data_IF_626566922583
#
_entry.id   IF_626566922583
#
_cell.length_a   1.000
_cell.length_b   1.000
_cell.length_c   1.000
_cell.angle_alpha   90.00
_cell.angle_beta   90.00
_cell.angle_gamma   90.00
#
_symmetry.space_group_name_H-M   'P 1'
#
loop_
_entity.id
_entity.type
_entity.pdbx_description
1 polymer ?
#
# COMPACT_ATOMS: atom_id res chain seq x y z
N UNK A 1 11.57 10.87 46.36
CA UNK A 1 12.00 9.85 45.65
C UNK A 1 11.64 10.64 44.07
N UNK A 2 12.51 11.20 43.41
CA UNK A 2 11.92 11.45 42.10
C UNK A 2 11.95 11.18 40.98
N UNK A 3 11.77 10.01 40.26
CA UNK A 3 12.23 9.55 38.99
C UNK A 3 12.46 10.45 37.74
N UNK A 4 13.69 10.28 37.42
CA UNK A 4 13.96 10.92 36.23
C UNK A 4 13.12 10.72 34.80
N UNK A 5 12.48 10.93 34.33
CA UNK A 5 11.81 10.90 32.96
C UNK A 5 12.67 10.30 32.41
N UNK A 6 12.29 8.82 31.72
CA UNK A 6 13.05 7.97 31.11
C UNK A 6 13.55 8.41 29.93
N UNK A 7 13.05 9.60 28.89
CA UNK A 7 13.28 10.12 27.55
C UNK A 7 14.80 11.43 28.23
N UNK A 8 15.01 11.63 29.36
CA UNK A 8 15.99 12.77 29.40
C UNK A 8 17.06 11.66 29.63
N UNK A 9 16.89 10.44 30.26
CA UNK A 9 17.83 9.03 30.30
C UNK A 9 18.46 8.87 29.17
N UNK A 10 17.42 8.60 28.03
CA UNK A 10 17.76 8.03 26.75
C UNK A 10 18.50 8.98 25.95
N UNK A 11 18.26 10.31 25.91
CA UNK A 11 19.21 11.45 25.11
C UNK A 11 20.20 11.93 26.24
N UNK A 12 20.82 11.73 27.12
CA UNK A 12 21.82 12.56 27.55
C UNK A 12 22.61 10.44 27.67
N UNK A 13 22.10 9.86 27.62
CA UNK A 13 22.66 8.53 26.97
C UNK A 13 23.50 8.64 25.56
N UNK A 14 22.41 9.30 24.86
CA UNK A 14 22.53 9.20 23.16
C UNK A 14 24.33 10.19 22.43
N UNK A 15 23.83 11.21 23.66
CA UNK A 15 24.88 12.20 23.96
C UNK A 15 26.46 11.55 24.74
N UNK A 16 25.98 10.76 25.40
CA UNK A 16 28.02 10.52 25.50
C UNK A 16 28.04 9.54 24.87
N UNK A 17 27.36 8.65 23.79
CA UNK A 17 27.68 7.53 22.99
C UNK A 17 28.24 8.39 21.52
N UNK A 18 28.09 10.00 21.51
CA UNK A 18 28.24 10.53 20.39
C UNK A 18 29.71 11.04 21.11
N UNK A 19 29.89 11.36 22.51
CA UNK A 19 31.22 11.98 22.66
C UNK A 19 32.33 10.83 23.13
N UNK A 20 31.65 9.58 23.56
CA UNK A 20 32.61 8.56 23.24
C UNK A 20 33.45 8.20 21.25
N UNK A 21 32.20 8.17 20.39
CA UNK A 21 32.51 8.12 19.16
C UNK A 21 33.81 9.31 18.65
N UNK A 22 33.69 10.63 19.04
CA UNK A 22 34.29 11.65 18.74
C UNK A 22 35.59 11.80 19.78
N UNK A 23 35.61 10.91 20.78
CA UNK A 23 36.83 10.74 21.72
C UNK A 23 37.55 9.66 20.77
N UNK A 24 37.07 8.52 20.48
CA UNK A 24 37.40 7.74 19.54
C UNK A 24 38.41 7.63 18.34
N UNK A 25 37.51 8.70 17.87
CA UNK A 25 37.94 9.56 16.45
C UNK A 25 39.09 10.13 16.90
N UNK A 26 39.27 11.01 17.45
CA UNK A 26 40.32 12.22 18.10
C UNK A 26 41.41 11.04 18.86
N UNK A 27 41.50 9.71 19.53
CA UNK A 27 42.60 8.70 19.95
C UNK A 27 43.02 8.23 18.58
N UNK A 28 42.07 8.04 17.52
CA UNK A 28 42.49 7.10 16.23
C UNK A 28 43.52 8.12 15.44
N UNK A 29 43.11 9.22 15.63
CA UNK A 29 44.07 10.22 14.72
C UNK A 29 45.56 10.98 16.09
N UNK A 30 45.50 11.33 17.31
CA UNK A 30 46.83 10.76 17.85
C UNK A 30 47.70 9.85 18.04
N UNK A 31 47.80 8.60 17.86
CA UNK A 31 48.95 7.57 18.02
C UNK A 31 49.50 7.87 16.90
N UNK A 32 50.27 9.08 16.49
CA UNK A 32 51.06 9.04 15.36
C UNK A 32 52.17 7.94 15.33
N UNK A 33 53.02 7.53 16.14
CA UNK A 33 54.07 6.44 16.00
C UNK A 33 53.60 5.14 15.68
N UNK A 34 52.23 4.65 15.93
CA UNK A 34 51.15 3.34 15.07
C UNK A 34 51.63 3.52 13.61
N UNK A 35 50.55 4.58 13.30
CA UNK A 35 50.46 5.51 11.74
C UNK A 35 51.88 5.56 11.29
N UNK A 36 52.78 5.56 11.91
CA UNK A 36 54.07 5.71 10.72
C UNK A 36 54.51 4.57 10.58
N UNK A 37 54.44 3.59 11.67
CA UNK A 37 54.91 2.03 11.30
C UNK A 37 54.13 1.81 10.81
N UNK A 38 53.02 1.25 10.32
CA UNK A 38 51.96 0.78 9.46
C UNK A 38 51.65 1.34 8.17
N UNK A 39 52.51 3.14 8.00
CA UNK A 39 52.43 3.47 6.31
C UNK A 39 53.76 2.91 5.88
N UNK A 40 54.88 3.18 6.84
CA UNK A 40 55.93 2.25 6.57
C UNK A 40 56.02 0.93 5.99
N UNK A 41 55.22 0.37 6.65
CA UNK A 41 55.13 -1.44 6.51
C UNK A 41 54.13 -1.48 5.27
N UNK A 42 53.12 -0.87 4.92
CA UNK A 42 52.13 -0.91 3.97
C UNK A 42 53.58 -0.19 2.41
N UNK A 43 54.34 0.70 2.43
CA UNK A 43 55.24 1.01 1.66
C UNK A 43 56.21 -0.23 1.34
N UNK A 44 56.64 -0.75 2.26
CA UNK A 44 57.71 -1.92 1.98
C UNK A 44 56.86 -3.15 1.16
N UNK A 45 55.90 -3.77 1.87
CA UNK A 45 54.95 -4.17 0.80
C UNK A 45 54.77 -3.99 -0.49
N UNK A 46 54.37 -2.74 -0.89
CA UNK A 46 54.33 -2.27 -2.13
C UNK A 46 55.46 -2.47 -2.99
N UNK A 47 56.70 -1.93 -2.40
CA UNK A 47 57.68 -1.51 -3.11
C UNK A 47 58.23 -3.00 -3.39
N UNK A 48 58.24 -4.06 -2.81
CA UNK A 48 58.63 -5.96 -2.65
C UNK A 48 57.55 -5.98 -3.64
N UNK A 49 56.55 -6.30 -3.77
CA UNK A 49 55.36 -6.20 -4.52
C UNK A 49 55.84 -5.81 -6.28
N UNK A 50 56.62 -4.70 -6.40
CA UNK A 50 56.58 -4.31 -7.78
C UNK A 50 58.25 -4.93 -8.32
N UNK A 51 58.77 -5.25 -7.27
CA UNK A 51 60.33 -5.93 -7.68
C UNK A 51 61.74 -4.82 -8.05
N UNK A 52 60.90 -4.00 -7.03
CA UNK A 52 61.71 -2.80 -6.78
C UNK A 52 63.03 -2.83 -5.73
N UNK A 53 64.01 -2.65 -6.00
CA UNK A 53 65.34 -2.73 -4.85
C UNK A 53 65.38 -1.33 -3.94
N UNK A 54 64.87 -1.35 -2.98
CA UNK A 54 64.94 -0.37 -1.89
C UNK A 54 65.65 -0.36 -0.07
N UNK A 55 66.11 0.29 -0.10
CA UNK A 55 67.01 0.56 1.28
C UNK A 55 65.83 0.94 2.73
N UNK A 56 65.58 -0.03 3.75
CA UNK A 56 64.56 0.61 4.19
C UNK A 56 65.35 1.63 5.08
N UNK A 57 65.86 1.85 5.70
CA UNK A 57 66.51 3.12 6.21
C UNK A 57 66.05 4.47 5.88
N UNK A 58 65.70 4.38 4.22
CA UNK A 58 65.14 5.52 3.47
C UNK A 58 63.37 5.62 3.41
N UNK A 59 62.82 4.23 3.60
CA UNK A 59 61.86 4.59 3.42
C UNK A 59 61.01 5.11 5.05
N UNK A 60 61.93 4.76 6.20
CA UNK A 60 61.86 5.11 6.91
C UNK A 60 62.02 6.72 7.58
N UNK A 61 63.44 7.22 6.83
CA UNK A 61 63.27 8.52 6.65
C UNK A 61 62.42 9.56 5.77
N UNK A 62 61.90 9.02 4.98
CA UNK A 62 60.69 9.27 3.99
C UNK A 62 59.56 9.55 4.94
N UNK A 63 58.94 8.75 5.34
CA UNK A 63 57.80 8.45 5.75
C UNK A 63 58.53 9.69 7.22
N UNK A 64 58.96 9.34 7.69
CA UNK A 64 59.19 10.95 8.99
C UNK A 64 59.08 11.88 8.14
N UNK A 65 60.20 12.44 7.20
CA UNK A 65 59.77 13.98 7.16
C UNK A 65 58.60 14.28 6.11
N UNK A 66 57.68 13.31 5.80
CA UNK A 66 56.29 13.91 4.91
C UNK A 66 55.52 13.97 6.59
N UNK A 67 55.62 13.20 7.69
CA UNK A 67 54.96 13.58 8.76
C UNK A 67 55.43 15.10 9.53
N UNK A 68 57.01 15.33 9.66
CA UNK A 68 57.24 16.11 10.10
C UNK A 68 57.20 17.60 9.42
N UNK A 69 56.78 17.45 7.93
CA UNK A 69 56.36 18.56 6.82
C UNK A 69 55.11 19.30 7.35
N UNK A 70 54.18 17.86 7.47
CA UNK A 70 52.86 18.07 7.94
C UNK A 70 52.60 18.74 8.80
N UNK A 71 53.89 19.12 10.09
CA UNK A 71 53.49 19.29 11.86
C UNK A 71 54.27 20.74 11.18
N UNK A 72 54.61 21.05 10.32
CA UNK A 72 55.65 22.95 10.15
C UNK A 72 54.50 23.53 9.73
N UNK A 73 54.15 24.41 10.69
CA UNK A 73 53.41 25.83 9.75
C UNK A 73 54.41 26.72 8.92
N UNK A 74 54.37 26.45 7.58
CA UNK A 74 54.17 27.15 6.66
C UNK A 74 53.33 28.52 6.93
N UNK A 75 54.23 29.73 7.35
CA UNK A 75 53.69 31.09 7.08
C UNK A 75 52.92 31.53 5.97
N UNK A 76 51.70 31.40 5.62
CA UNK A 76 51.53 32.08 4.29
C UNK A 76 52.16 33.52 3.44
N UNK A 77 52.93 33.31 2.66
CA UNK A 77 53.18 34.93 2.06
C UNK A 77 52.30 35.90 1.74
N UNK A 78 51.74 36.35 2.89
CA UNK A 78 50.75 38.05 2.92
C UNK A 78 50.69 38.26 1.77
N UNK A 79 49.72 38.01 0.97
CA UNK A 79 49.55 39.11 -0.05
C UNK A 79 49.10 40.63 0.24
N UNK A 80 49.60 41.68 -0.81
CA UNK A 80 49.36 42.84 -0.51
C UNK A 80 48.31 43.42 0.60
N UNK A 81 47.44 42.84 -0.17
CA UNK A 81 45.90 43.45 1.05
C UNK A 81 45.88 42.64 1.94
N UNK A 82 46.36 41.32 2.42
CA UNK A 82 46.33 40.60 3.71
C UNK A 82 47.75 41.65 4.49
N UNK A 83 48.52 41.50 4.28
CA UNK A 83 49.41 42.47 5.25
C UNK A 83 48.77 43.81 5.94
N UNK A 84 47.96 44.49 4.49
CA UNK A 84 47.25 45.37 4.83
C UNK A 84 46.07 45.77 6.19
N UNK A 85 45.22 44.38 5.79
CA UNK A 85 44.48 44.19 6.69
C UNK A 85 44.70 43.69 8.22
N UNK A 86 46.12 43.24 8.22
CA UNK A 86 46.39 42.41 9.49
C UNK A 86 47.31 43.95 9.78
N UNK A 87 47.99 45.12 9.15
CA UNK A 87 48.40 45.89 9.70
C UNK A 87 47.39 46.90 10.38
N UNK A 88 46.32 47.15 9.65
CA UNK A 88 45.29 47.88 10.13
C UNK A 88 44.07 47.28 11.02
N UNK A 89 44.09 45.82 11.78
CA UNK A 89 43.52 45.25 12.49
C UNK A 89 44.29 44.97 13.73
N UNK A 90 45.57 45.05 13.76
CA UNK A 90 46.59 44.70 14.89
C UNK A 90 47.39 46.12 15.04
N UNK A 91 46.99 47.58 14.43
CA UNK A 91 47.02 48.80 15.13
C UNK A 91 46.05 48.93 15.52
N UNK A 92 45.75 48.52 17.31
CA UNK A 92 44.36 49.56 17.68
C UNK A 92 44.89 50.73 18.70
N UNK A 93 46.12 50.99 18.79
CA UNK A 93 46.34 51.72 19.86
C UNK A 93 46.22 53.07 18.97
N UNK A 94 46.59 53.75 17.88
CA UNK A 94 46.86 54.79 17.51
C UNK A 94 45.84 55.09 15.85
N UNK A 95 44.67 54.33 15.49
CA UNK A 95 43.91 55.20 14.24
C UNK A 95 42.95 55.34 14.98
N UNK A 96 42.32 56.97 14.06
CA UNK A 96 41.52 57.98 14.60
C UNK A 96 40.27 57.02 14.55
N UNK A 97 39.55 57.30 15.61
CA UNK A 97 38.24 56.51 15.42
C UNK A 97 37.03 56.72 13.85
N UNK A 98 36.86 57.73 13.70
CA UNK A 98 36.60 57.66 12.41
C UNK A 98 37.03 56.74 11.21
N UNK A 99 38.10 56.20 11.27
CA UNK A 99 38.19 55.19 10.33
C UNK A 99 37.77 53.31 10.63
N UNK A 100 37.38 53.37 12.41
CA UNK A 100 36.72 52.16 12.73
C UNK A 100 35.66 52.50 12.44
N UNK A 101 34.37 53.36 12.35
CA UNK A 101 33.43 53.59 11.95
C UNK A 101 33.04 53.07 11.01
N UNK A 102 33.98 53.69 9.76
CA UNK A 102 33.94 53.57 8.53
C UNK A 102 34.07 52.04 8.25
N UNK A 103 34.62 51.41 8.71
CA UNK A 103 35.17 49.94 8.81
C UNK A 103 33.93 49.09 9.02
N UNK A 104 33.51 49.18 10.52
CA UNK A 104 32.62 48.52 11.02
C UNK A 104 31.11 48.74 10.60
N UNK A 105 30.96 49.87 9.26
CA UNK A 105 30.09 50.19 8.81
C UNK A 105 29.74 49.53 7.44
N UNK A 106 30.88 49.40 7.12
CA UNK A 106 31.40 48.52 5.66
C UNK A 106 30.78 46.83 5.92
N UNK A 107 31.71 46.01 7.21
CA UNK A 107 31.25 44.96 7.52
C UNK A 107 29.87 44.94 7.90
N UNK A 108 29.05 45.97 8.90
CA UNK A 108 27.39 45.63 8.92
C UNK A 108 26.74 45.95 7.55
N UNK A 109 26.62 46.77 6.24
CA UNK A 109 26.70 46.66 5.33
C UNK A 109 26.70 44.53 4.58
N UNK A 110 27.99 44.49 5.01
CA UNK A 110 27.92 43.49 4.16
C UNK A 110 27.30 42.13 4.44
N UNK A 111 26.81 42.36 6.15
CA UNK A 111 26.43 41.52 7.11
C UNK A 111 24.91 41.29 6.66
N UNK A 112 24.54 42.46 6.41
CA UNK A 112 23.03 42.94 6.47
C UNK A 112 22.54 42.38 5.20
N UNK A 113 23.44 42.87 3.98
CA UNK A 113 23.28 42.45 2.44
C UNK A 113 23.53 40.61 2.49
N UNK A 114 24.37 40.57 3.10
CA UNK A 114 24.37 38.70 3.20
C UNK A 114 23.21 37.86 4.01
N UNK A 115 23.07 38.70 5.15
CA UNK A 115 21.73 38.15 5.95
C UNK A 115 20.23 38.09 5.06
N UNK A 116 19.78 39.23 4.47
CA UNK A 116 18.87 39.70 3.27
C UNK A 116 19.23 38.43 2.27
N UNK A 117 19.93 38.48 1.86
CA UNK A 117 20.53 37.65 0.50
C UNK A 117 19.79 35.46 1.38
N UNK A 118 20.20 36.09 2.47
CA UNK A 118 20.12 33.89 3.07
C UNK A 118 18.35 34.26 3.52
N UNK A 119 17.84 35.21 3.48
CA UNK A 119 15.91 35.45 4.55
C UNK A 119 15.34 35.21 3.04
N UNK A 120 15.96 35.93 1.90
CA UNK A 120 15.00 36.15 0.48
C UNK A 120 15.63 35.36 -0.56
N UNK A 121 17.18 34.69 -0.33
CA UNK A 121 17.33 34.21 -1.55
C UNK A 121 16.68 32.10 -1.19
N UNK A 122 16.86 32.23 -2.91
CA UNK A 122 16.07 30.37 -2.61
C UNK A 122 17.39 29.86 -2.25
N UNK A 123 16.59 28.48 -1.33
CA UNK A 123 17.93 27.64 -0.94
C UNK A 123 19.05 27.25 -2.04
N UNK A 124 19.78 27.09 -2.00
CA UNK A 124 20.95 26.19 -2.65
C UNK A 124 20.50 25.04 -2.95
N UNK A 125 19.67 24.62 -3.87
CA UNK A 125 19.62 23.16 -4.30
C UNK A 125 20.73 22.77 -4.87
N UNK A 126 21.10 21.63 -5.20
CA UNK A 126 21.94 20.40 -5.66
C UNK A 126 21.10 20.24 -6.94
N UNK A 127 21.69 20.58 -8.31
CA UNK A 127 21.43 20.12 -9.61
C UNK A 127 20.59 18.72 -8.96
N UNK A 128 21.37 17.61 -8.71
CA UNK A 128 20.46 16.15 -8.71
C UNK A 128 19.34 16.13 -7.70
N UNK A 129 19.41 17.33 -6.73
CA UNK A 129 17.79 17.15 -6.20
C UNK A 129 16.74 17.89 -6.95
N UNK A 130 17.19 18.64 -7.97
CA UNK A 130 16.20 19.24 -8.77
C UNK A 130 15.93 18.15 -10.04
N UNK A 131 16.91 17.28 -10.40
CA UNK A 131 16.51 16.49 -11.27
C UNK A 131 15.82 15.34 -10.69
N UNK A 132 15.85 15.15 -9.76
CA UNK A 132 15.09 13.98 -8.82
C UNK A 132 13.94 14.24 -8.91
N UNK A 133 13.48 15.96 -8.00
CA UNK A 133 12.20 16.09 -8.12
C UNK A 133 11.39 15.97 -9.63
N UNK A 134 12.34 16.79 -10.44
CA UNK A 134 11.68 16.26 -12.12
C UNK A 134 11.06 15.22 -12.53
N UNK A 135 12.37 13.90 -12.38
CA UNK A 135 12.11 12.56 -12.28
C UNK A 135 10.86 12.25 -11.90
N UNK A 136 10.51 12.39 -10.64
CA UNK A 136 9.53 12.62 -9.61
C UNK A 136 8.20 12.78 -10.36
N UNK A 137 7.96 14.02 -10.58
CA UNK A 137 7.19 14.84 -11.35
C UNK A 137 6.45 14.22 -12.62
N UNK A 138 7.34 13.63 -13.35
CA UNK A 138 7.04 12.83 -14.70
C UNK A 138 6.60 11.66 -14.26
N UNK A 139 7.12 11.14 -13.32
CA UNK A 139 6.55 9.93 -12.53
C UNK A 139 5.02 10.02 -12.49
N UNK A 140 4.82 10.89 -11.32
CA UNK A 140 3.75 10.88 -10.46
C UNK A 140 2.60 11.35 -12.16
N UNK A 141 3.15 11.86 -12.43
CA UNK A 141 2.09 12.25 -13.92
C UNK A 141 1.56 11.25 -14.74
N UNK A 142 2.66 10.44 -15.28
CA UNK A 142 2.44 9.19 -16.09
C UNK A 142 1.20 7.81 -15.38
N UNK A 143 1.81 8.10 -13.83
CA UNK A 143 1.16 6.92 -12.90
C UNK A 143 0.08 7.70 -12.99
N UNK A 144 -0.70 9.11 -13.26
CA UNK A 144 -2.21 9.45 -12.63
C UNK A 144 -2.92 9.62 -14.26
N UNK A 145 -2.08 9.41 -15.05
CA UNK A 145 -2.50 9.37 -16.81
C UNK A 145 -3.15 8.12 -16.46
N UNK A 146 -2.44 6.63 -16.21
CA UNK A 146 -2.81 5.27 -16.10
C UNK A 146 -3.97 5.34 -14.99
N UNK A 147 -4.14 5.68 -14.37
CA UNK A 147 -4.83 6.15 -12.87
C UNK A 147 -6.19 6.89 -13.45
N UNK A 148 -5.94 7.33 -14.24
CA UNK A 148 -7.35 8.10 -15.04
C UNK A 148 -7.74 6.85 -15.96
N UNK A 149 -7.14 6.30 -16.72
CA UNK A 149 -7.82 5.21 -17.26
C UNK A 149 -8.81 4.27 -16.56
N UNK A 150 -8.07 3.75 -15.64
CA UNK A 150 -8.96 2.77 -15.08
C UNK A 150 -9.81 3.26 -14.01
N UNK A 151 -10.05 4.90 -13.89
CA UNK A 151 -11.33 5.34 -13.38
C UNK A 151 -12.51 5.66 -14.42
N UNK A 152 -11.69 5.92 -15.64
CA UNK A 152 -12.62 5.83 -16.80
C UNK A 152 -13.14 4.51 -16.89
N UNK A 153 -12.43 3.57 -16.99
CA UNK A 153 -13.10 2.41 -17.37
C UNK A 153 -13.51 1.79 -16.35
N UNK A 154 -13.75 2.00 -15.25
CA UNK A 154 -14.65 1.99 -14.10
C UNK A 154 -16.09 2.32 -13.95
N UNK A 155 -15.96 3.98 -14.65
CA UNK A 155 -16.99 4.35 -15.41
C UNK A 155 -17.95 4.45 -15.55
N UNK A 156 -17.43 3.52 -17.05
CA UNK A 156 -18.16 2.59 -18.45
C UNK A 156 -18.57 1.22 -17.76
N UNK A 157 -17.79 0.63 -16.63
CA UNK A 157 -18.72 -0.60 -16.50
C UNK A 157 -19.88 0.02 -15.23
N UNK A 158 -19.87 0.77 -14.79
CA UNK A 158 -21.07 1.71 -14.20
C UNK A 158 -22.01 1.78 -14.52
N UNK A 159 -21.96 2.60 -15.77
CA UNK A 159 -22.89 2.86 -16.51
C UNK A 159 -23.20 1.85 -17.15
N UNK A 160 -23.26 0.31 -17.91
CA UNK A 160 -23.55 -0.46 -17.97
C UNK A 160 -24.00 -0.97 -17.25
N UNK A 161 -23.50 -1.57 -16.10
CA UNK A 161 -24.69 -2.18 -15.15
C UNK A 161 -25.60 -1.64 -14.34
N UNK A 162 -25.54 0.08 -14.44
CA UNK A 162 -27.06 0.58 -14.25
C UNK A 162 -28.06 0.40 -15.09
N UNK A 163 -27.59 0.19 -16.74
CA UNK A 163 -28.21 -0.18 -17.60
C UNK A 163 -29.18 -1.35 -17.47
N UNK A 164 -28.05 -2.49 -17.55
CA UNK A 164 -28.71 -3.69 -17.09
C UNK A 164 -29.77 -3.57 -15.85
N UNK A 165 -29.40 -3.47 -14.67
CA UNK A 165 -30.28 -3.22 -13.58
C UNK A 165 -31.25 -1.91 -13.89
N UNK A 166 -31.60 -1.16 -14.81
CA UNK A 166 -32.60 -0.68 -15.53
C UNK A 166 -33.89 -1.53 -16.17
N UNK A 167 -32.87 -2.76 -16.83
CA UNK A 167 -34.04 -3.67 -17.71
C UNK A 167 -34.72 -4.48 -16.56
N UNK A 168 -34.04 -4.88 -15.71
CA UNK A 168 -34.38 -5.33 -14.75
C UNK A 168 -34.25 -5.02 -13.25
N UNK A 169 -34.83 -4.41 -12.87
CA UNK A 169 -34.57 -3.70 -11.36
C UNK A 169 -34.63 -4.20 -10.60
N UNK A 170 -33.51 -3.93 -9.47
CA UNK A 170 -32.59 -4.97 -8.31
C UNK A 170 -32.78 -3.53 -7.44
N UNK A 171 -33.21 -3.85 -6.53
CA UNK A 171 -32.81 -3.16 -5.19
C UNK A 171 -31.78 -2.66 -4.56
N UNK A 172 -31.23 -3.75 -4.10
CA UNK A 172 -30.01 -3.78 -3.84
C UNK A 172 -28.98 -3.73 -5.19
N UNK A 173 -29.26 -4.31 -5.89
CA UNK A 173 -28.34 -4.13 -7.03
C UNK A 173 -27.96 -2.79 -6.75
N UNK A 174 -28.93 -1.96 -7.16
CA UNK A 174 -29.07 -0.53 -7.32
C UNK A 174 -28.13 0.78 -5.53
N UNK A 175 -28.65 -0.06 -4.99
CA UNK A 175 -27.97 0.41 -3.24
C UNK A 175 -25.93 0.13 -3.82
N UNK A 176 -25.41 -1.28 -4.45
CA UNK A 176 -24.62 -1.41 -4.84
C UNK A 176 -24.17 -0.27 -5.93
N UNK A 177 -24.44 -0.12 -6.73
CA UNK A 177 -24.32 0.60 -8.01
C UNK A 177 -24.23 1.67 -7.49
N UNK A 178 -25.00 2.72 -6.35
CA UNK A 178 -24.96 3.96 -5.89
C UNK A 178 -23.81 4.20 -5.20
N UNK A 179 -23.25 3.07 -4.45
CA UNK A 179 -22.02 3.00 -3.84
C UNK A 179 -20.93 3.05 -4.50
N UNK A 180 -21.03 1.98 -5.27
CA UNK A 180 -19.93 2.47 -6.15
C UNK A 180 -19.72 3.72 -6.90
N UNK A 181 -21.01 4.39 -7.62
CA UNK A 181 -20.38 5.48 -7.81
C UNK A 181 -20.31 6.62 -7.14
N UNK A 182 -20.48 6.34 -5.78
CA UNK A 182 -19.83 7.60 -4.74
C UNK A 182 -18.80 7.51 -4.47
N UNK A 183 -18.06 6.06 -4.93
CA UNK A 183 -16.20 5.74 -4.36
C UNK A 183 -15.57 6.15 -5.73
N UNK A 184 -16.18 6.52 -7.08
CA UNK A 184 -15.79 6.43 -8.27
C UNK A 184 -15.47 8.61 -8.25
N UNK A 185 -14.06 8.67 -8.32
CA UNK A 185 -13.57 10.18 -8.57
C UNK A 185 -14.53 10.62 -9.37
N UNK A 186 -15.56 11.51 -9.61
CA UNK A 186 -16.18 12.41 -10.78
C UNK A 186 -15.11 13.56 -11.59
N UNK A 187 -14.21 13.69 -11.15
CA UNK A 187 -13.46 14.63 -11.61
C UNK A 187 -12.20 14.21 -12.55
N UNK A 188 -11.30 15.15 -13.60
CA UNK A 188 -10.56 14.05 -13.58
C UNK A 188 -9.27 14.37 -12.90
N UNK A 189 -8.78 13.36 -12.49
CA UNK A 189 -7.12 12.88 -11.95
C UNK A 189 -6.04 13.40 -12.32
N UNK A 190 -5.98 13.26 -13.50
CA UNK A 190 -4.79 14.13 -14.16
C UNK A 190 -3.90 14.88 -13.73
N UNK A 191 -2.50 15.31 -13.44
CA UNK A 191 -1.93 16.69 -13.08
C UNK A 191 -1.13 16.63 -14.21
N UNK A 192 -0.37 18.48 -14.31
CA UNK A 192 0.09 18.79 -15.71
C UNK A 192 1.31 18.77 -14.41
N UNK A 193 1.77 18.51 -13.45
CA UNK A 193 2.86 18.63 -12.56
C UNK A 193 3.79 18.73 -13.25
N UNK A 194 5.38 19.57 -13.11
CA UNK A 194 6.46 19.79 -13.53
C UNK A 194 5.92 20.16 -15.24
N UNK A 195 5.22 20.11 -15.72
CA UNK A 195 4.57 19.84 -17.35
C UNK A 195 4.40 21.21 -17.07
N UNK A 196 3.50 22.10 -16.59
CA UNK A 196 3.18 23.53 -17.18
C UNK A 196 4.17 24.42 -16.17
N UNK A 197 4.74 24.01 -14.70
CA UNK A 197 5.91 24.81 -14.38
C UNK A 197 7.20 23.66 -14.30
N UNK A 198 8.33 24.05 -14.93
CA UNK A 198 9.38 22.94 -14.60
C UNK A 198 9.96 23.55 -13.62
N UNK A 199 10.41 22.48 -13.00
CA UNK A 199 11.19 22.01 -11.28
C UNK A 199 12.65 23.17 -11.72
N UNK A 200 12.32 23.87 -10.84
CA UNK A 200 13.41 25.15 -10.41
C UNK A 200 13.72 25.13 -9.02
N UNK A 201 15.14 25.99 -8.56
CA UNK A 201 15.43 26.25 -7.28
C UNK A 201 14.41 26.90 -6.41
N UNK A 202 13.91 27.48 -7.28
CA UNK A 202 12.98 28.35 -6.30
C UNK A 202 11.26 27.98 -6.01
N UNK A 203 11.08 27.17 -7.03
CA UNK A 203 9.53 26.06 -6.43
C UNK A 203 9.84 24.67 -6.44
N UNK A 204 11.04 24.37 -6.18
CA UNK A 204 11.14 23.11 -5.33
C UNK A 204 10.93 22.24 -4.75
N UNK A 205 10.49 22.98 -3.67
CA UNK A 205 9.93 22.87 -2.16
C UNK A 205 7.96 22.29 -2.57
N UNK A 206 8.02 23.42 -3.20
CA UNK A 206 6.17 23.55 -3.35
C UNK A 206 6.06 22.88 -4.41
N UNK A 207 6.81 22.52 -5.39
CA UNK A 207 6.85 20.83 -6.51
C UNK A 207 6.83 19.54 -5.42
N UNK A 208 7.54 19.58 -4.67
CA UNK A 208 8.21 18.70 -3.97
C UNK A 208 7.08 18.09 -2.71
N UNK A 209 6.32 19.26 -1.84
CA UNK A 209 4.99 18.78 -1.47
C UNK A 209 3.90 18.58 -2.30
N UNK A 210 3.70 19.38 -3.42
CA UNK A 210 2.79 18.66 -3.85
C UNK A 210 2.46 17.33 -4.34
N UNK A 211 4.05 17.12 -4.97
CA UNK A 211 4.01 15.39 -5.27
C UNK A 211 3.70 14.57 -4.23
N UNK A 212 4.27 14.90 -3.37
CA UNK A 212 3.92 14.35 -2.32
C UNK A 212 1.95 14.32 -1.75
N UNK A 213 1.56 15.13 -2.00
CA UNK A 213 0.31 15.32 -1.68
C UNK A 213 -0.71 13.98 -2.81
N UNK A 214 -0.04 14.70 -4.12
CA UNK A 214 -0.70 13.68 -5.10
C UNK A 214 -0.38 12.56 -4.93
N UNK A 215 1.11 11.63 -4.68
CA UNK A 215 0.73 10.66 -3.98
C UNK A 215 0.23 10.25 -2.95
N UNK A 216 -0.34 10.85 -1.86
CA UNK A 216 -0.73 10.43 -0.81
C UNK A 216 -2.55 10.44 -1.57
N UNK A 217 -3.20 11.00 -2.76
CA UNK A 217 -4.50 11.22 -2.87
C UNK A 217 -4.55 9.70 -4.13
N UNK A 218 -3.30 9.38 -4.61
CA UNK A 218 -3.11 8.23 -5.43
C UNK A 218 -3.82 7.12 -4.69
N UNK A 219 -3.07 7.34 -4.00
CA UNK A 219 -3.53 6.24 -2.41
C UNK A 219 -5.05 5.73 -2.41
N UNK A 220 -5.44 7.26 -1.91
CA UNK A 220 -6.49 7.29 -1.62
C UNK A 220 -7.58 6.65 -2.63
N UNK A 221 -7.38 7.32 -4.39
CA UNK A 221 -8.12 6.97 -4.83
C UNK A 221 -8.23 5.71 -5.19
N UNK A 222 -7.12 4.68 -5.39
CA UNK A 222 -6.79 2.97 -5.43
C UNK A 222 -7.72 2.18 -4.75
N UNK A 223 -7.60 2.60 -3.19
CA UNK A 223 -8.42 2.33 -2.25
C UNK A 223 -9.87 2.50 -2.79
N UNK A 224 -10.29 3.49 -3.00
CA UNK A 224 -12.03 3.86 -3.24
C UNK A 224 -11.79 3.19 -4.58
N UNK A 225 -11.39 2.93 -5.50
CA UNK A 225 -11.70 2.21 -6.78
C UNK A 225 -11.64 0.72 -6.19
N UNK A 226 -11.18 0.30 -5.69
CA UNK A 226 -11.05 -1.51 -5.10
C UNK A 226 -12.43 -1.84 -4.46
N UNK A 227 -12.58 -0.64 -3.78
CA UNK A 227 -14.45 -0.72 -2.96
C UNK A 227 -15.00 -1.09 -3.87
N UNK A 228 -15.03 0.41 -5.20
CA UNK A 228 -16.32 0.47 -6.45
C UNK A 228 -16.41 -0.76 -6.86
N UNK A 229 -15.30 -1.61 -7.09
CA UNK A 229 -15.21 -2.86 -7.93
C UNK A 229 -15.66 -3.77 -7.51
N UNK A 230 -15.60 -3.91 -6.22
CA UNK A 230 -16.22 -5.17 -5.36
C UNK A 230 -17.58 -4.69 -5.65
N UNK A 231 -17.94 -3.76 -5.15
CA UNK A 231 -19.58 -3.50 -5.04
C UNK A 231 -20.15 -3.97 -6.38
N UNK A 232 -19.44 -3.37 -7.84
CA UNK A 232 -19.66 -3.35 -9.51
C UNK A 232 -19.78 -5.06 -9.50
N UNK A 233 -18.62 -5.92 -9.08
CA UNK A 233 -18.61 -7.27 -9.21
C UNK A 233 -19.78 -8.00 -8.61
N UNK A 234 -19.95 -7.63 -7.05
CA UNK A 234 -21.28 -8.85 -6.76
C UNK A 234 -22.55 -7.92 -7.12
N UNK A 235 -22.69 -6.27 -7.69
CA UNK A 235 -24.27 -5.87 -8.64
C UNK A 235 -24.12 -7.12 -9.86
N UNK A 236 -23.01 -7.09 -10.93
CA UNK A 236 -22.88 -8.02 -11.42
C UNK A 236 -22.93 -9.08 -11.23
N UNK A 237 -22.32 -10.10 -10.51
CA UNK A 237 -23.07 -11.09 -10.45
C UNK A 237 -24.14 -11.88 -9.76
N UNK A 238 -24.92 -10.51 -8.87
CA UNK A 238 -26.62 -10.80 -8.72
C UNK A 238 -27.30 -10.32 -10.08
N UNK A 239 -27.29 -9.52 -10.91
CA UNK A 239 -27.83 -9.56 -12.63
C UNK A 239 -27.77 -10.60 -13.49
N UNK A 240 -26.59 -11.44 -13.15
CA UNK A 240 -26.32 -12.32 -13.98
C UNK A 240 -26.97 -14.07 -13.42
N UNK A 241 -27.55 -14.07 -11.99
CA UNK A 241 -28.06 -15.04 -11.53
C UNK A 241 -29.30 -15.16 -11.75
N UNK A 242 -29.86 -13.46 -11.77
CA UNK A 242 -31.29 -13.23 -11.44
C UNK A 242 -31.71 -13.38 -13.48
N UNK A 243 -30.77 -12.97 -13.94
CA UNK A 243 -30.85 -13.23 -15.48
C UNK A 243 -30.85 -14.71 -16.04
N UNK A 244 -29.86 -15.45 -15.16
CA UNK A 244 -30.39 -17.10 -15.46
C UNK A 244 -31.28 -17.73 -14.87
N UNK A 245 -31.75 -17.15 -13.93
CA UNK A 245 -33.06 -17.92 -13.48
C UNK A 245 -34.20 -17.65 -14.14
N UNK A 246 -34.56 -16.38 -14.52
CA UNK A 246 -35.26 -15.88 -15.63
C UNK A 246 -35.04 -16.54 -17.04
N UNK A 247 -34.26 -17.49 -17.56
CA UNK A 247 -33.77 -17.93 -18.83
C UNK A 247 -34.20 -19.47 -18.60
N UNK A 248 -33.95 -20.41 -17.34
CA UNK A 248 -34.07 -21.28 -16.60
C UNK A 248 -35.38 -21.48 -16.37
N UNK A 249 -36.21 -20.47 -15.85
CA UNK A 249 -37.71 -20.65 -15.96
C UNK A 249 -38.93 -20.42 -17.24
N UNK A 250 -37.81 -19.71 -18.79
CA UNK A 250 -38.44 -20.04 -19.55
C UNK A 250 -38.42 -20.75 -20.38
N UNK A 251 -37.20 -21.78 -20.59
CA UNK A 251 -36.31 -22.72 -21.09
C UNK A 251 -37.94 -23.82 -21.30
N UNK A 252 -38.02 -24.16 -22.63
CA UNK A 252 -39.14 -25.28 -22.66
C UNK A 252 -39.09 -26.38 -22.59
N UNK A 253 -37.65 -27.17 -22.58
CA UNK A 253 -37.25 -28.24 -21.91
C UNK A 253 -37.27 -28.67 -20.82
N UNK A 254 -36.87 -27.37 -20.12
CA UNK A 254 -37.35 -27.32 -18.29
C UNK A 254 -38.73 -27.40 -18.22
N UNK A 255 -39.85 -27.00 -18.48
CA UNK A 255 -41.07 -26.89 -18.43
C UNK A 255 -41.40 -28.25 -17.54
N UNK A 256 -41.57 -28.81 -17.94
CA UNK A 256 -42.35 -30.38 -17.24
C UNK A 256 -41.58 -30.64 -15.83
N UNK A 257 -40.40 -30.52 -15.53
CA UNK A 257 -39.34 -30.27 -14.23
C UNK A 257 -39.86 -29.37 -13.69
N UNK A 258 -39.79 -28.51 -13.97
CA UNK A 258 -40.87 -26.77 -13.52
C UNK A 258 -42.18 -27.59 -12.90
N UNK A 259 -42.69 -28.04 -13.77
CA UNK A 259 -43.89 -28.49 -13.27
C UNK A 259 -44.07 -29.76 -12.39
N UNK A 260 -43.66 -30.31 -11.86
CA UNK A 260 -43.42 -31.49 -11.69
C UNK A 260 -42.76 -31.22 -9.79
N UNK A 261 -41.88 -30.04 -9.58
CA UNK A 261 -41.62 -29.88 -8.52
C UNK A 261 -42.55 -29.07 -7.58
N UNK A 262 -42.72 -29.35 -5.92
CA UNK A 262 -43.38 -29.00 -5.68
C UNK A 262 -43.39 -27.41 -4.50
N UNK A 263 -41.98 -27.65 -4.71
CA UNK A 263 -41.55 -26.65 -3.13
C UNK A 263 -40.36 -25.69 -4.47
N UNK A 264 -40.62 -25.00 -5.58
CA UNK A 264 -39.80 -24.39 -6.52
C UNK A 264 -40.32 -23.18 -5.88
N UNK A 265 -40.83 -22.60 -5.52
CA UNK A 265 -41.36 -21.41 -5.18
C UNK A 265 -40.44 -21.05 -3.85
N UNK A 266 -40.53 -21.86 -2.92
CA UNK A 266 -39.22 -22.00 -1.56
C UNK A 266 -37.94 -21.88 -2.17
N UNK A 267 -37.54 -22.41 -2.80
CA UNK A 267 -35.89 -22.29 -3.22
C UNK A 267 -36.10 -21.10 -4.25
N UNK A 268 -36.91 -20.57 -4.72
CA UNK A 268 -36.37 -19.21 -5.68
C UNK A 268 -36.20 -18.31 -4.31
N UNK A 269 -37.31 -18.08 -3.66
CA UNK A 269 -37.65 -17.13 -2.36
C UNK A 269 -36.35 -17.41 -1.39
N UNK A 270 -35.73 -18.41 -1.56
CA UNK A 270 -34.74 -18.91 -1.05
C UNK A 270 -33.54 -17.98 -1.45
N UNK A 271 -33.12 -18.56 -2.90
CA UNK A 271 -32.09 -17.65 -3.95
C UNK A 271 -32.32 -15.77 -3.82
N UNK A 272 -33.67 -15.89 -4.17
CA UNK A 272 -33.84 -14.30 -3.82
C UNK A 272 -33.04 -13.64 -2.99
N UNK A 273 -33.42 -13.85 -1.72
CA UNK A 273 -33.10 -13.86 0.31
C UNK A 273 -31.40 -13.58 0.48
N UNK A 274 -31.19 -14.59 -0.52
CA UNK A 274 -29.33 -15.30 -0.33
C UNK A 274 -28.61 -13.44 -1.58
N UNK A 275 -29.73 -13.37 -2.79
CA UNK A 275 -28.91 -12.39 -3.12
C UNK A 275 -29.38 -11.15 -2.96
N UNK A 276 -30.19 -11.05 -2.09
CA UNK A 276 -30.46 -9.53 -1.55
C UNK A 276 -29.25 -9.17 -0.16
N UNK A 277 -28.47 -10.32 0.53
CA UNK A 277 -27.35 -10.35 1.00
C UNK A 277 -26.48 -10.39 0.31
N UNK A 278 -25.60 -10.50 -0.52
CA UNK A 278 -24.29 -10.45 -1.25
C UNK A 278 -23.45 -9.46 -0.64
N UNK A 279 -22.85 -9.49 0.05
CA UNK A 279 -21.92 -8.23 0.82
C UNK A 279 -20.19 -8.82 0.83
N UNK A 280 -20.03 -10.14 0.08
CA UNK A 280 -19.10 -11.03 0.50
C UNK A 280 -18.54 -12.00 -1.03
N UNK A 281 -17.69 -12.38 -0.75
CA UNK A 281 -17.21 -13.75 -1.86
C UNK A 281 -17.81 -14.73 -1.03
N UNK A 282 -17.91 -14.68 0.28
CA UNK A 282 -18.58 -16.14 0.46
C UNK A 282 -20.33 -16.09 0.58
N UNK A 283 -20.73 -14.85 0.32
CA UNK A 283 -22.47 -15.30 0.15
C UNK A 283 -22.81 -15.11 -1.06
N UNK A 284 -21.82 -14.16 -1.85
CA UNK A 284 -21.82 -14.54 -3.30
C UNK A 284 -21.57 -16.24 -4.19
N UNK A 285 -20.80 -16.61 -3.48
CA UNK A 285 -20.69 -17.66 -3.79
C UNK A 285 -21.49 -18.83 -3.22
N UNK A 286 -22.43 -18.86 -1.97
CA UNK A 286 -23.48 -19.34 -1.76
C UNK A 286 -24.66 -19.23 -2.64
N UNK A 287 -25.31 -18.26 -2.87
CA UNK A 287 -25.98 -17.70 -3.97
C UNK A 287 -25.85 -18.26 -5.17
N UNK A 288 -24.63 -18.05 -5.93
CA UNK A 288 -24.20 -18.78 -7.10
C UNK A 288 -24.22 -20.74 -7.16
N UNK A 289 -23.98 -20.87 -5.33
CA UNK A 289 -24.50 -22.66 -5.16
C UNK A 289 -25.42 -22.87 -5.39
N UNK A 290 -26.48 -22.56 -4.79
CA UNK A 290 -27.97 -22.39 -4.48
C UNK A 290 -28.37 -22.40 -6.34
N UNK A 291 -28.09 -21.17 -7.03
CA UNK A 291 -27.95 -21.25 -8.31
C UNK A 291 -27.90 -22.62 -9.43
N UNK A 292 -26.97 -23.29 -8.76
CA UNK A 292 -26.29 -24.20 -9.47
C UNK A 292 -27.17 -25.50 -9.63
N UNK A 293 -27.37 -25.84 -7.57
CA UNK A 293 -28.04 -26.62 -7.70
C UNK A 293 -29.51 -26.99 -8.17
N UNK A 294 -29.99 -25.87 -8.51
CA UNK A 294 -31.49 -25.66 -8.37
C UNK A 294 -31.77 -25.84 -10.36
N UNK A 295 -30.58 -25.14 -10.73
CA UNK A 295 -30.46 -25.45 -12.25
C UNK A 295 -30.30 -26.94 -12.57
N UNK A 296 -29.82 -27.51 -11.89
CA UNK A 296 -29.16 -29.05 -12.20
C UNK A 296 -30.10 -29.99 -11.51
N UNK A 297 -31.14 -29.63 -10.60
CA UNK A 297 -32.34 -30.18 -10.55
C UNK A 297 -33.40 -30.01 -11.48
N UNK A 298 -33.41 -29.00 -12.06
CA UNK A 298 -34.42 -28.88 -13.16
C UNK A 298 -34.35 -29.10 -14.44
N UNK A 299 -33.63 -30.00 -15.00
CA UNK A 299 -32.81 -30.97 -15.97
C UNK A 299 -34.37 -32.04 -16.39
N UNK A 300 -34.77 -31.77 -17.83
CA UNK A 300 -35.32 -32.70 -18.44
C UNK A 300 -35.92 -34.23 -17.76
N UNK A 301 -34.72 -35.03 -17.96
CA UNK A 301 -34.63 -36.06 -18.09
C UNK A 301 -34.84 -36.99 -15.91
N UNK A 302 -34.60 -35.90 -15.32
CA UNK A 302 -34.73 -36.82 -13.91
C UNK A 302 -36.07 -37.27 -13.35
N UNK A 303 -36.18 -38.12 -12.84
CA UNK A 303 -37.33 -39.15 -12.18
C UNK A 303 -36.66 -38.37 -10.97
N UNK A 304 -38.42 -37.49 -10.22
CA UNK A 304 -38.56 -36.93 -8.86
C UNK A 304 -37.95 -37.96 -7.83
N UNK A 305 -38.28 -39.14 -7.58
CA UNK A 305 -38.06 -39.89 -6.38
C UNK A 305 -36.46 -40.73 -6.57
N UNK A 306 -35.87 -40.39 -7.81
CA UNK A 306 -34.43 -40.82 -7.82
C UNK A 306 -33.87 -39.28 -7.31
N UNK A 307 -34.05 -38.66 -7.98
CA UNK A 307 -33.17 -36.93 -7.20
C UNK A 307 -33.59 -36.62 -5.78
N UNK A 308 -34.83 -36.78 -5.10
CA UNK A 308 -34.84 -36.83 -4.16
C UNK A 308 -34.33 -37.50 -2.92
N UNK A 309 -33.98 -39.02 -3.29
CA UNK A 309 -33.13 -40.21 -2.93
C UNK A 309 -31.71 -39.82 -3.10
N UNK A 310 -31.44 -39.05 -4.54
CA UNK A 310 -29.78 -38.46 -4.10
C UNK A 310 -29.25 -36.81 -3.54
N UNK A 311 -30.68 -36.43 -3.22
CA UNK A 311 -30.40 -35.21 -2.51
C UNK A 311 -30.49 -35.70 -0.69
N UNK A 312 -31.34 -36.47 -0.55
CA UNK A 312 -31.01 -37.08 0.96
C UNK A 312 -29.92 -38.12 1.50
N UNK A 313 -29.45 -38.70 0.14
CA UNK A 313 -28.19 -39.15 0.19
C UNK A 313 -26.85 -38.27 0.36
N UNK A 314 -27.07 -37.09 -0.06
CA UNK A 314 -25.94 -36.08 0.23
C UNK A 314 -25.90 -35.44 1.53
N UNK A 315 -27.28 -35.00 1.71
CA UNK A 315 -27.74 -34.54 3.34
C UNK A 315 -26.88 -35.89 4.32
N UNK A 316 -27.25 -36.87 4.57
CA UNK A 316 -26.47 -38.11 4.94
C UNK A 316 -25.30 -37.45 5.24
N UNK A 317 -25.06 -37.84 3.98
CA UNK A 317 -23.14 -38.17 4.01
C UNK A 317 -22.64 -36.69 4.50
N UNK A 318 -23.13 -35.35 4.32
CA UNK A 318 -22.65 -34.09 5.47
C UNK A 318 -23.21 -34.10 6.69
N UNK A 319 -24.20 -34.57 6.98
CA UNK A 319 -24.63 -34.66 8.42
C UNK A 319 -23.52 -35.47 9.23
N UNK A 320 -23.03 -36.45 8.53
CA UNK A 320 -22.13 -37.81 8.85
C UNK A 320 -20.57 -36.98 9.15
N UNK A 321 -20.04 -35.96 8.24
CA UNK A 321 -18.69 -35.59 8.33
C UNK A 321 -18.49 -34.53 8.65
N UNK A 322 -19.41 -33.61 9.07
CA UNK A 322 -19.30 -32.16 10.12
C UNK A 322 -19.92 -33.08 11.55
N UNK A 323 -18.81 -32.02 12.29
CA UNK A 323 -18.85 -31.62 13.94
C UNK A 323 -20.44 -31.18 14.02
N UNK A 324 -21.12 -31.89 14.00
CA UNK A 324 -22.67 -30.93 14.74
C UNK A 324 -22.51 -31.26 16.33
N UNK A 325 -23.15 -30.99 17.14
CA UNK A 325 -22.79 -30.50 18.61
C UNK A 325 -23.94 -32.10 18.56
N UNK A 326 -24.11 -32.53 19.47
CA UNK A 326 -24.99 -34.30 19.58
C UNK A 326 -26.52 -33.88 20.02
N UNK A 327 -26.77 -32.71 20.86
CA UNK A 327 -27.94 -31.64 20.59
C UNK A 327 -28.87 -31.73 20.15
N UNK A 328 -27.88 -31.28 18.58
CA UNK A 328 -28.52 -31.01 17.31
C UNK A 328 -29.01 -32.19 16.27
N UNK A 329 -27.81 -33.22 16.88
CA UNK A 329 -27.75 -34.65 15.78
C UNK A 329 -28.77 -34.98 15.73
N UNK A 330 -29.49 -35.39 17.29
CA UNK A 330 -30.93 -36.26 17.67
C UNK A 330 -31.85 -35.72 16.88
N UNK A 331 -32.17 -34.63 16.85
CA UNK A 331 -33.27 -33.83 15.86
C UNK A 331 -33.10 -33.95 14.20
N UNK A 332 -31.97 -33.18 14.00
CA UNK A 332 -31.26 -33.94 12.54
C UNK A 332 -31.05 -35.16 11.79
N UNK A 333 -31.29 -36.33 12.58
CA UNK A 333 -31.15 -37.53 12.69
C UNK A 333 -32.76 -38.12 12.45
N UNK A 334 -33.64 -37.71 13.29
CA UNK A 334 -34.84 -37.92 13.14
C UNK A 334 -35.89 -37.24 12.19
N UNK A 335 -35.00 -35.98 11.59
CA UNK A 335 -35.61 -35.56 10.19
C UNK A 335 -35.50 -36.25 9.16
N UNK A 336 -34.16 -36.63 9.20
CA UNK A 336 -33.37 -38.39 8.23
C UNK A 336 -34.57 -38.92 7.86
N UNK A 337 -34.82 -39.40 8.98
CA UNK A 337 -36.21 -40.97 9.17
C UNK A 337 -36.79 -40.75 8.67
N UNK A 338 -37.47 -39.15 8.30
CA UNK A 338 -39.05 -38.79 8.25
C UNK A 338 -38.69 -39.05 6.96
N UNK A 339 -37.67 -38.02 6.26
CA UNK A 339 -37.65 -38.46 5.07
C UNK A 339 -36.87 -39.11 4.22
N UNK A 340 -36.55 -40.68 4.93
CA UNK A 340 -36.28 -41.86 3.99
C UNK A 340 -37.31 -42.80 4.41
N UNK A 341 -38.47 -42.26 5.43
CA UNK A 341 -39.85 -42.40 5.64
C UNK A 341 -40.78 -42.63 4.07
N UNK A 342 -40.64 -41.11 3.90
CA UNK A 342 -41.44 -40.11 2.33
C UNK A 342 -41.07 -40.86 1.37
N UNK A 343 -39.21 -41.21 1.15
CA UNK A 343 -39.18 -41.92 0.38
C UNK A 343 -39.71 -43.34 -0.03
N UNK A 344 -39.80 -43.91 0.84
CA UNK A 344 -40.02 -45.52 0.70
C UNK A 344 -41.47 -45.62 0.61
N UNK A 345 -42.13 -44.66 0.95
CA UNK A 345 -43.80 -44.73 0.32
C UNK A 345 -43.47 -44.03 -1.21
N UNK A 346 -42.89 -43.80 -1.16
CA UNK A 346 -42.82 -43.10 -3.02
C UNK A 346 -43.64 -41.49 -3.41
N UNK A 347 -43.30 -41.11 -2.02
CA UNK A 347 -43.86 -39.76 -1.99
C UNK A 347 -42.67 -38.82 -2.40
N UNK A 348 -42.39 -38.37 -3.09
CA UNK A 348 -41.14 -37.55 -3.85
C UNK A 348 -41.33 -35.90 -3.37
N UNK A 349 -42.67 -35.51 -3.05
CA UNK A 349 -43.37 -34.42 -2.35
C UNK A 349 -42.74 -33.89 -1.34
N UNK A 350 -43.43 -34.68 -0.40
CA UNK A 350 -43.27 -34.93 0.54
C UNK A 350 -41.93 -34.75 1.22
N UNK A 351 -41.30 -35.96 0.21
CA UNK A 351 -39.67 -36.22 0.71
C UNK A 351 -39.00 -34.40 0.19
N UNK A 352 -39.06 -34.03 -0.48
CA UNK A 352 -38.47 -32.54 -1.03
C UNK A 352 -38.99 -31.53 -0.39
N UNK A 353 -40.32 -31.13 0.29
CA UNK A 353 -40.20 -30.62 1.02
C UNK A 353 -39.51 -30.61 2.63
N UNK A 354 -39.57 -31.81 2.98
CA UNK A 354 -38.90 -31.89 4.31
C UNK A 354 -37.18 -31.84 4.06
N UNK A 355 -36.52 -32.48 2.78
CA UNK A 355 -35.15 -31.87 2.56
C UNK A 355 -35.04 -30.37 2.22
N UNK A 356 -35.95 -29.74 1.57
CA UNK A 356 -35.83 -28.20 1.78
C UNK A 356 -35.78 -27.23 3.09
N UNK A 357 -36.48 -27.74 3.73
CA UNK A 357 -36.98 -27.10 5.23
C UNK A 357 -35.28 -27.73 6.35
N UNK A 358 -34.67 -29.01 5.99
CA UNK A 358 -33.59 -29.41 6.75
C UNK A 358 -32.63 -28.50 5.99
N UNK A 359 -32.29 -28.52 4.92
CA UNK A 359 -31.16 -27.19 4.05
C UNK A 359 -31.32 -26.05 4.55
N UNK A 360 -32.40 -25.23 4.84
CA UNK A 360 -32.82 -24.28 5.16
C UNK A 360 -31.77 -24.00 6.53
N UNK A 361 -32.39 -25.33 7.43
CA UNK A 361 -31.83 -25.01 9.04
C UNK A 361 -30.57 -25.08 9.16
N UNK A 362 -30.10 -26.38 8.41
CA UNK A 362 -28.78 -26.14 8.38
C UNK A 362 -27.90 -25.18 7.82
N UNK A 363 -28.41 -24.79 6.74
CA UNK A 363 -27.56 -23.00 6.29
C UNK A 363 -27.73 -21.91 7.44
N UNK A 364 -28.72 -22.18 8.31
CA UNK A 364 -29.04 -20.91 8.89
C UNK A 364 -28.21 -21.17 10.14
N UNK A 365 -28.19 -22.47 10.45
CA UNK A 365 -26.79 -22.67 11.86
C UNK A 365 -25.73 -22.63 11.17
N UNK A 366 -25.56 -22.59 10.51
CA UNK A 366 -24.08 -22.61 9.73
C UNK A 366 -23.36 -23.76 8.96
N UNK A 367 -23.97 -24.98 9.64
CA UNK A 367 -23.59 -26.01 9.33
C UNK A 367 -24.06 -26.88 7.63
N UNK A 368 -24.41 -25.54 7.15
CA UNK A 368 -24.47 -25.57 5.23
C UNK A 368 -23.77 -24.45 4.30
N UNK A 369 -22.77 -23.99 5.34
CA UNK A 369 -21.66 -22.97 3.83
C UNK A 369 -21.04 -24.28 3.11
N UNK A 370 -20.28 -23.63 2.51
CA UNK A 370 -19.45 -24.60 1.56
C UNK A 370 -18.18 -24.39 1.88
#
# INVERSE_FOLDING_TARGET
MSSIPLSEQLGAMAFVDELRQQQKQVQEHLDLPRRRAEIAEHIRIYYLSNDIAFDDDLIEQGVRQVFAHRLMFEAPQLKAFDAWLVKTLTLRSKTPFWNQIILMTVVAVVAGAFLMIQRHGPPLYSEDKIREVAHAATEVRNERADLYKEVDKQRRALEDLQKSNAKQPDAYVSQLLQRAKNAIPVGDVRTDIGASEPVRPDNLDVIEAQLNALQAEKYAIKKSLGIAETDMKYAGGILDIRQKVKQMLQDPRRAAAIAQFSDLDGRLAELDQQLEHVDSLASHLEASSTYQELSGDLWPDKDLLKLQSERAYVLKTRLASKSIPDEIREELDRSMQEIDAELKKGDSDAAERKISHLNKRLKAAGYWSR
#
